data_IF_176485005273
#
_entry.id   IF_176485005273
#
_cell.length_a   1.000
_cell.length_b   1.000
_cell.length_c   1.000
_cell.angle_alpha   90.00
_cell.angle_beta   90.00
_cell.angle_gamma   90.00
#
_symmetry.space_group_name_H-M   'P 1'
#
loop_
_entity.id
_entity.type
_entity.pdbx_description
1 polymer ?
#
# COMPACT_ATOMS: atom_id res chain seq x y z
N UNK A 1 -15.14 -9.95 4.20
CA UNK A 1 -13.46 -9.79 4.61
C UNK A 1 -13.34 -9.75 3.58
N UNK A 2 -13.13 -10.70 2.51
CA UNK A 2 -12.34 -11.00 1.17
C UNK A 2 -12.30 -9.34 0.15
N UNK A 3 -13.78 -8.69 0.44
CA UNK A 3 -13.41 -7.36 -0.16
C UNK A 3 -13.24 -6.64 0.07
N UNK A 4 -13.18 -6.15 1.75
CA UNK A 4 -12.51 -5.25 2.12
C UNK A 4 -10.90 -5.26 2.02
N UNK A 5 -10.47 -6.84 2.21
CA UNK A 5 -9.21 -6.92 1.87
C UNK A 5 -8.25 -6.52 0.45
N UNK A 6 -9.09 -6.85 -0.55
CA UNK A 6 -9.02 -6.80 -2.04
C UNK A 6 -8.94 -5.33 -1.85
N UNK A 7 -9.72 -4.25 -1.79
CA UNK A 7 -9.91 -2.67 -1.49
C UNK A 7 -8.93 -2.03 -0.96
N UNK A 8 -8.58 -2.93 -0.17
CA UNK A 8 -7.53 -2.55 0.52
C UNK A 8 -5.71 -2.22 -0.35
N UNK A 9 -5.87 -3.70 -0.50
CA UNK A 9 -4.37 -3.59 -1.71
C UNK A 9 -4.74 -3.23 -2.77
N UNK A 10 -6.04 -2.67 -3.21
CA UNK A 10 -6.29 -2.32 -4.99
C UNK A 10 -5.59 -0.61 -4.61
N UNK A 11 -5.92 -0.22 -3.45
CA UNK A 11 -5.85 1.01 -2.96
C UNK A 11 -4.44 1.33 -2.66
N UNK A 12 -3.86 0.50 -2.15
CA UNK A 12 -1.80 0.13 -1.73
C UNK A 12 -1.57 0.22 -3.36
N UNK A 13 -1.92 -0.24 -4.03
CA UNK A 13 -1.11 -0.15 -5.19
C UNK A 13 -1.59 1.17 -6.24
N UNK A 14 -2.65 1.82 -6.23
CA UNK A 14 -2.75 2.86 -6.86
C UNK A 14 -1.66 4.07 -6.11
N UNK A 15 -2.14 4.39 -4.85
CA UNK A 15 -1.22 5.27 -4.04
C UNK A 15 0.00 5.26 -4.24
N UNK A 16 0.82 3.69 -4.06
CA UNK A 16 2.09 3.69 -4.95
C UNK A 16 2.13 4.17 -6.08
N UNK A 17 1.78 3.63 -7.00
CA UNK A 17 1.96 4.39 -8.74
C UNK A 17 1.90 6.03 -8.56
N UNK A 18 0.83 6.64 -7.52
CA UNK A 18 1.11 8.28 -7.61
C UNK A 18 2.49 8.72 -7.25
N UNK A 19 2.75 7.74 -5.74
CA UNK A 19 3.75 8.11 -5.15
C UNK A 19 5.39 8.55 -6.31
N UNK A 20 5.16 7.39 -6.93
CA UNK A 20 5.93 7.38 -7.93
C UNK A 20 5.89 8.57 -9.03
N UNK A 21 4.96 8.49 -9.38
CA UNK A 21 4.50 9.54 -10.42
C UNK A 21 4.69 10.70 -10.12
N UNK A 22 4.08 11.19 -8.77
CA UNK A 22 5.08 11.94 -8.03
C UNK A 22 6.58 12.78 -7.76
N UNK A 23 7.31 11.64 -7.33
CA UNK A 23 8.69 11.70 -7.42
C UNK A 23 9.55 11.91 -8.25
N UNK A 24 8.93 11.88 -9.66
CA UNK A 24 9.09 11.52 -11.58
C UNK A 24 9.05 13.19 -11.54
N UNK A 25 7.88 13.43 -11.38
CA UNK A 25 7.51 14.93 -11.67
C UNK A 25 8.36 15.94 -10.43
N UNK A 26 8.97 15.76 -9.52
CA UNK A 26 9.72 16.54 -8.28
C UNK A 26 11.36 16.46 -9.18
N UNK A 27 11.81 15.28 -9.51
CA UNK A 27 13.15 14.67 -9.64
C UNK A 27 13.42 15.69 -11.28
N UNK A 28 12.22 15.94 -12.04
CA UNK A 28 12.41 16.09 -13.23
C UNK A 28 12.20 18.18 -12.86
N UNK A 29 11.63 18.77 -12.14
CA UNK A 29 12.08 19.93 -11.78
C UNK A 29 13.06 20.26 -10.72
N UNK A 30 13.19 19.72 -10.23
CA UNK A 30 14.65 19.58 -10.17
C UNK A 30 16.21 19.63 -11.14
N UNK A 31 15.74 18.80 -11.69
CA UNK A 31 16.95 18.58 -12.88
C UNK A 31 16.72 20.00 -13.94
N UNK A 32 15.24 20.47 -13.96
CA UNK A 32 15.21 21.66 -15.11
C UNK A 32 15.57 23.01 -14.36
N UNK A 33 16.07 22.93 -12.87
CA UNK A 33 16.69 24.22 -12.97
C UNK A 33 15.51 25.33 -11.54
N UNK A 34 14.54 24.58 -11.00
CA UNK A 34 13.58 25.48 -10.68
C UNK A 34 14.06 26.15 -9.71
N UNK A 35 15.50 25.38 -8.75
CA UNK A 35 16.05 26.16 -7.34
C UNK A 35 17.50 26.54 -7.37
N UNK A 36 18.46 27.19 -6.99
CA UNK A 36 19.45 27.23 -6.89
C UNK A 36 19.90 26.32 -6.00
N UNK A 37 21.26 25.33 -6.49
CA UNK A 37 21.90 23.98 -6.57
C UNK A 37 21.38 23.67 -5.01
N UNK A 38 22.09 24.46 -4.25
CA UNK A 38 22.15 24.16 -2.47
C UNK A 38 20.55 23.45 -2.09
N UNK A 39 19.57 24.83 -2.80
CA UNK A 39 18.21 24.61 -2.19
C UNK A 39 17.47 22.85 -2.79
N UNK A 40 18.00 22.85 -3.98
CA UNK A 40 17.09 21.71 -4.80
C UNK A 40 17.44 20.79 -4.55
N UNK A 41 19.13 20.53 -3.84
CA UNK A 41 19.40 19.67 -2.95
C UNK A 41 18.47 19.27 -2.19
N UNK A 42 18.62 20.04 -1.55
CA UNK A 42 18.08 19.57 0.24
C UNK A 42 16.64 18.95 -0.11
N UNK A 43 16.18 20.04 -1.06
CA UNK A 43 14.26 19.58 -1.34
C UNK A 43 14.22 18.37 -1.67
N UNK A 44 15.21 17.57 -2.57
CA UNK A 44 15.60 16.27 -3.28
C UNK A 44 15.49 15.50 -1.99
N UNK A 45 16.30 15.44 -1.30
CA UNK A 45 16.66 14.59 -0.33
C UNK A 45 15.11 14.50 1.18
N UNK A 46 15.27 15.86 1.12
CA UNK A 46 13.40 15.74 1.74
C UNK A 46 12.46 14.68 0.97
N UNK A 47 12.25 14.78 0.05
CA UNK A 47 11.18 14.41 -0.69
C UNK A 47 11.34 13.01 -1.11
N UNK A 48 12.92 12.80 -0.80
CA UNK A 48 12.89 10.96 -0.77
C UNK A 48 12.98 10.59 0.67
N UNK A 49 12.98 10.84 1.36
CA UNK A 49 12.76 10.70 3.21
C UNK A 49 11.15 10.47 3.07
N UNK A 50 10.38 11.84 2.94
CA UNK A 50 8.93 11.85 2.50
C UNK A 50 8.71 10.55 1.69
N UNK A 51 9.28 10.50 0.36
CA UNK A 51 8.08 9.35 -0.41
C UNK A 51 8.86 8.12 0.15
N UNK A 52 9.64 7.43 0.78
CA UNK A 52 10.17 6.29 2.08
C UNK A 52 9.47 6.13 2.87
N UNK A 53 8.95 7.02 3.73
CA UNK A 53 7.86 6.57 5.09
C UNK A 53 6.46 6.64 4.62
N UNK A 54 6.00 7.21 3.21
CA UNK A 54 4.81 6.94 2.47
C UNK A 54 4.59 5.24 2.01
N UNK A 55 5.79 4.63 1.14
CA UNK A 55 6.05 3.75 1.24
C UNK A 55 5.89 2.37 2.12
N UNK A 56 6.63 2.73 3.04
CA UNK A 56 6.63 2.16 4.46
C UNK A 56 5.03 2.19 5.11
N UNK A 57 4.36 3.21 5.18
CA UNK A 57 3.01 3.57 5.20
C UNK A 57 2.08 2.58 4.61
N UNK A 58 2.26 2.53 3.24
CA UNK A 58 1.38 1.84 2.38
C UNK A 58 1.73 0.53 2.17
N UNK A 59 2.88 -0.05 2.72
CA UNK A 59 3.14 -1.80 2.73
C UNK A 59 2.07 -2.27 3.91
N UNK A 60 1.94 -0.81 5.22
CA UNK A 60 1.04 -1.28 6.10
C UNK A 60 -0.50 -1.43 5.68
N UNK A 61 -0.31 -0.74 4.80
CA UNK A 61 -2.04 -1.04 4.35
C UNK A 61 -1.81 -2.07 3.30
N UNK A 62 -1.17 -2.56 2.59
CA UNK A 62 -0.92 -4.10 2.43
C UNK A 62 -1.49 -5.08 2.92
N UNK A 63 -0.25 -5.32 4.30
CA UNK A 63 -0.43 -5.98 5.34
C UNK A 63 -2.09 -6.22 5.88
N UNK A 64 -2.40 -5.02 5.92
CA UNK A 64 -3.75 -5.03 6.30
C UNK A 64 -4.86 -5.56 5.42
N UNK A 65 -4.77 -5.74 4.34
CA UNK A 65 -5.33 -6.16 3.18
C UNK A 65 -5.40 -7.96 3.18
N UNK A 66 -3.93 -8.31 3.22
CA UNK A 66 -3.90 -9.47 3.62
C UNK A 66 -4.17 -10.33 4.75
N UNK A 67 -4.27 -9.51 6.08
CA UNK A 67 -4.75 -10.31 7.14
C UNK A 67 -6.50 -10.24 7.07
N UNK A 68 -6.87 -9.06 6.49
CA UNK A 68 -8.67 -9.37 6.01
C UNK A 68 -8.38 -10.62 5.04
N UNK A 69 -7.68 -11.01 4.14
CA UNK A 69 -7.68 -12.27 3.27
C UNK A 69 -7.63 -13.74 4.09
N UNK A 70 -6.63 -13.47 5.28
CA UNK A 70 -6.35 -14.66 5.88
C UNK A 70 -7.40 -15.18 6.70
N UNK A 71 -7.97 -14.05 7.47
CA UNK A 71 -8.82 -14.43 8.25
C UNK A 71 -10.43 -14.55 7.71
N UNK A 72 -11.04 -13.98 6.41
CA UNK A 72 -11.75 -14.60 6.06
C UNK A 72 -11.75 -16.15 5.28
N UNK A 73 -10.64 -16.46 5.31
CA UNK A 73 -10.28 -18.03 4.46
C UNK A 73 -10.37 -18.78 5.84
N UNK A 74 -10.26 -18.10 6.68
CA UNK A 74 -10.00 -19.53 8.15
C UNK A 74 -11.68 -19.24 8.69
N UNK A 75 -12.38 -18.41 8.42
CA UNK A 75 -13.79 -18.41 8.85
C UNK A 75 -14.43 -18.96 7.65
N UNK A 76 -14.28 -19.28 6.77
CA UNK A 76 -15.04 -20.10 5.89
C UNK A 76 -14.99 -21.12 5.83
N UNK A 77 -13.17 -22.23 6.14
CA UNK A 77 -13.14 -23.05 6.80
C UNK A 77 -13.85 -23.84 7.53
N UNK A 78 -13.59 -22.57 8.80
CA UNK A 78 -14.45 -23.17 10.30
C UNK A 78 -16.40 -23.35 9.77
N UNK A 79 -16.72 -22.79 8.92
CA UNK A 79 -18.60 -22.63 8.62
C UNK A 79 -18.42 -24.04 7.78
N UNK A 80 -17.48 -24.00 7.00
CA UNK A 80 -17.77 -25.47 5.92
C UNK A 80 -17.41 -26.64 7.23
N UNK A 81 -16.57 -26.76 8.02
CA UNK A 81 -16.31 -27.90 9.02
C UNK A 81 -17.64 -27.87 9.92
N UNK A 82 -18.09 -26.61 10.31
CA UNK A 82 -19.21 -26.71 11.28
C UNK A 82 -20.57 -27.39 10.39
N UNK A 83 -20.51 -27.19 9.33
CA UNK A 83 -21.72 -27.67 8.54
C UNK A 83 -21.82 -29.20 7.87
N UNK A 84 -20.31 -29.65 8.05
CA UNK A 84 -20.11 -31.16 7.32
C UNK A 84 -19.94 -31.61 8.65
N UNK A 85 -19.98 -31.23 9.85
CA UNK A 85 -20.34 -32.14 11.40
C UNK A 85 -21.95 -32.17 11.51
N UNK A 86 -22.27 -31.14 11.50
CA UNK A 86 -24.40 -31.07 11.41
C UNK A 86 -24.74 -32.01 10.27
N UNK A 87 -24.25 -32.02 8.98
CA UNK A 87 -25.00 -33.19 7.85
C UNK A 87 -24.66 -34.41 8.31
N UNK A 88 -23.26 -34.85 8.82
CA UNK A 88 -22.74 -36.35 9.50
C UNK A 88 -23.39 -37.09 10.96
N UNK A 89 -24.85 -36.04 10.77
CA UNK A 89 -25.50 -37.03 11.64
C UNK A 89 -26.98 -37.03 11.41
#
# INVERSE_FOLDING_TARGET
MHDAGDHLIAEHERMERELDDLKTYVDNLVEDGYVTAESSKAFQESYEEFSTGVKQTLEGMQGMGNFLHAAADGFEEQDVSLKNAIQGN
#
